data_IF_144327109421
#
_entry.id   IF_144327109421
#
_cell.length_a   1.000
_cell.length_b   1.000
_cell.length_c   1.000
_cell.angle_alpha   90.00
_cell.angle_beta   90.00
_cell.angle_gamma   90.00
#
_symmetry.space_group_name_H-M   'P 1'
#
loop_
_entity.id
_entity.type
_entity.pdbx_description
1 polymer ?
#
# COMPACT_ATOMS: atom_id res chain seq x y z
N UNK A 1 16.54 1.54 -7.60
CA UNK A 1 14.87 1.73 -7.04
C UNK A 1 14.96 2.90 -6.53
N UNK A 2 14.92 4.09 -6.85
CA UNK A 2 14.53 5.52 -6.57
C UNK A 2 13.31 5.54 -5.68
N UNK A 3 12.94 5.26 -4.49
CA UNK A 3 11.67 5.18 -3.58
C UNK A 3 11.35 6.42 -3.52
N UNK A 4 10.17 7.48 -3.42
CA UNK A 4 10.05 8.37 -3.03
C UNK A 4 10.20 8.53 -1.78
N UNK A 5 10.99 10.03 -1.67
CA UNK A 5 11.40 10.86 -0.51
C UNK A 5 10.68 10.55 0.52
N UNK A 6 11.26 9.89 2.20
CA UNK A 6 10.35 9.63 3.21
C UNK A 6 9.68 8.60 3.09
N UNK A 7 10.16 7.48 1.90
CA UNK A 7 9.57 6.24 1.92
C UNK A 7 10.43 5.14 2.14
N UNK A 8 10.03 4.27 2.79
CA UNK A 8 11.43 2.82 2.84
C UNK A 8 10.54 1.27 2.86
N UNK A 9 11.18 0.89 1.73
CA UNK A 9 10.82 -0.61 2.01
C UNK A 9 11.01 -1.28 2.91
N UNK A 10 9.73 -1.73 3.31
CA UNK A 10 9.14 -2.61 4.51
C UNK A 10 9.24 -3.90 4.12
N UNK A 11 8.53 -4.42 3.14
CA UNK A 11 8.44 -5.53 2.44
C UNK A 11 8.96 -5.97 1.38
N UNK A 12 9.74 -7.31 0.97
CA UNK A 12 9.50 -8.01 1.77
C UNK A 12 10.78 -8.56 2.66
N UNK A 13 11.65 -7.52 2.82
CA UNK A 13 12.59 -7.12 3.73
C UNK A 13 13.04 -5.32 4.21
N UNK A 14 12.93 -5.24 5.08
CA UNK A 14 13.85 -3.89 5.63
C UNK A 14 14.58 -3.52 4.57
N UNK A 15 14.57 -1.96 3.59
CA UNK A 15 15.56 -1.88 2.97
C UNK A 15 16.41 -2.96 2.34
N UNK A 16 15.41 -3.95 1.80
CA UNK A 16 16.05 -5.16 1.05
C UNK A 16 15.26 -5.41 -0.44
N UNK A 17 16.41 -5.98 -1.28
CA UNK A 17 15.88 -6.31 -2.60
C UNK A 17 14.60 -6.69 -2.67
N UNK A 18 14.00 -6.24 -3.61
CA UNK A 18 12.54 -6.42 -4.35
C UNK A 18 11.99 -8.33 -4.30
N UNK A 19 11.42 -8.56 -4.09
CA UNK A 19 10.98 -9.89 -4.13
C UNK A 19 10.47 -10.27 -5.74
N UNK A 20 10.20 -11.44 -5.94
CA UNK A 20 9.79 -11.71 -7.51
C UNK A 20 9.32 -11.09 -8.31
N UNK A 21 7.42 -10.78 -7.60
CA UNK A 21 6.99 -9.39 -8.04
C UNK A 21 7.47 -7.86 -7.90
N UNK A 22 7.95 -7.96 -6.28
CA UNK A 22 8.02 -6.31 -6.07
C UNK A 22 8.13 -6.38 -4.68
N UNK A 23 8.18 -4.93 -4.21
CA UNK A 23 7.94 -4.59 -2.67
C UNK A 23 7.07 -3.40 -1.95
N UNK A 24 6.96 -3.40 -0.90
CA UNK A 24 6.29 -2.60 -0.23
C UNK A 24 6.63 -1.49 0.55
N UNK A 25 6.57 0.02 0.26
CA UNK A 25 7.05 0.92 0.60
C UNK A 25 6.25 1.81 1.49
N UNK A 26 6.69 2.19 2.68
CA UNK A 26 5.88 3.22 3.90
C UNK A 26 6.61 4.21 4.10
N UNK A 27 5.83 5.63 4.19
CA UNK A 27 6.54 6.59 5.06
C UNK A 27 6.24 5.98 6.38
N UNK A 28 7.26 6.82 7.14
CA UNK A 28 7.66 6.79 9.05
C UNK A 28 6.08 6.80 9.40
N UNK A 29 5.31 7.68 9.03
CA UNK A 29 3.84 7.70 10.04
C UNK A 29 3.13 6.58 9.37
N UNK A 30 2.80 6.14 8.36
CA UNK A 30 2.38 4.60 8.13
C UNK A 30 2.62 3.45 8.90
N UNK A 31 3.94 3.52 8.85
CA UNK A 31 5.20 2.55 9.80
C UNK A 31 4.81 2.66 10.83
N UNK A 32 4.35 3.67 11.79
CA UNK A 32 4.23 4.07 13.08
C UNK A 32 2.32 3.42 13.11
N UNK A 33 1.51 3.68 12.14
CA UNK A 33 0.69 3.17 12.27
C UNK A 33 0.27 1.63 12.18
N UNK A 34 0.76 0.73 11.23
CA UNK A 34 1.52 -0.48 10.93
C UNK A 34 1.32 -1.15 12.52
N UNK A 35 2.57 -0.68 13.32
CA UNK A 35 2.85 -1.26 14.33
C UNK A 35 2.29 -0.81 15.72
N UNK A 36 0.79 0.09 15.37
CA UNK A 36 0.05 0.33 16.78
C UNK A 36 -1.44 -1.28 16.04
N UNK A 37 -1.17 -1.92 14.99
CA UNK A 37 -2.29 -2.79 14.59
C UNK A 37 -2.08 -3.82 16.19
N UNK A 38 -2.97 -4.31 16.23
CA UNK A 38 -3.20 -5.39 16.91
C UNK A 38 -2.19 -6.77 16.45
N UNK A 39 -1.94 -7.50 17.62
CA UNK A 39 -0.31 -8.29 17.04
C UNK A 39 -0.95 -9.61 15.86
N UNK A 40 -2.50 -9.80 16.05
CA UNK A 40 -3.03 -10.99 15.46
C UNK A 40 -3.56 -10.26 13.65
N UNK A 41 -3.87 -9.18 13.60
CA UNK A 41 -3.95 -8.43 12.68
C UNK A 41 -2.73 -7.96 11.75
N UNK A 42 -1.66 -7.83 12.76
CA UNK A 42 -0.63 -7.08 12.40
C UNK A 42 0.53 -8.25 11.03
N UNK A 43 0.49 -9.74 12.42
CA UNK A 43 0.65 -10.46 11.53
C UNK A 43 0.17 -11.05 10.42
N UNK A 44 -1.07 -11.02 10.44
CA UNK A 44 -1.81 -10.93 8.75
C UNK A 44 -1.98 -10.47 7.71
N UNK A 45 -1.67 -9.34 7.94
CA UNK A 45 -1.24 -8.08 7.09
C UNK A 45 0.61 -8.63 6.63
N UNK A 46 1.30 -8.34 7.40
CA UNK A 46 2.53 -9.11 7.31
C UNK A 46 2.77 -10.08 6.08
N UNK A 47 2.23 -10.82 6.29
CA UNK A 47 2.31 -12.60 5.59
C UNK A 47 1.23 -12.09 4.10
N UNK A 48 0.67 -11.47 3.97
CA UNK A 48 -0.39 -11.06 2.86
C UNK A 48 0.36 -9.97 2.22
N UNK A 49 1.53 -9.22 2.44
CA UNK A 49 2.64 -8.19 2.14
C UNK A 49 3.14 -8.37 1.59
N UNK A 50 4.13 -9.90 2.39
CA UNK A 50 5.12 -10.79 1.94
C UNK A 50 4.41 -11.75 0.70
N UNK A 51 3.52 -11.98 0.57
CA UNK A 51 2.82 -13.19 0.08
C UNK A 51 2.42 -11.99 -1.51
N UNK A 52 2.40 -10.21 -1.99
CA UNK A 52 2.11 -9.90 -2.60
C UNK A 52 3.45 -9.72 -3.41
N UNK A 53 4.49 -9.51 -2.12
CA UNK A 53 6.07 -9.00 -2.83
C UNK A 53 6.68 -10.34 -4.24
N UNK A 54 6.14 -11.50 -3.24
CA UNK A 54 6.60 -12.75 -3.70
C UNK A 54 5.44 -13.01 -5.20
N UNK A 55 4.22 -13.17 -5.01
CA UNK A 55 3.56 -13.72 -5.95
C UNK A 55 2.27 -12.32 -6.82
N UNK A 56 2.85 -11.42 -6.09
CA UNK A 56 1.79 -10.24 -6.83
C UNK A 56 0.63 -10.27 -6.61
N UNK A 57 -0.49 -9.18 -7.28
CA UNK A 57 -1.85 -8.98 -6.88
C UNK A 57 -3.05 -10.29 -7.50
N UNK A 58 -2.55 -10.73 -8.82
CA UNK A 58 -3.16 -11.42 -9.32
C UNK A 58 -3.84 -13.04 -8.58
N UNK A 59 -2.89 -13.43 -7.72
CA UNK A 59 -3.09 -15.18 -6.93
C UNK A 59 -3.37 -14.33 -5.61
N UNK A 60 -4.08 -13.24 -5.14
CA UNK A 60 -4.27 -12.83 -4.06
C UNK A 60 -5.66 -12.85 -4.17
N UNK A 61 -6.18 -13.58 -2.13
CA UNK A 61 -7.57 -13.64 -1.70
C UNK A 61 -8.09 -11.94 -2.40
N UNK A 62 -9.18 -11.92 -2.60
CA UNK A 62 -10.13 -10.19 -2.49
C UNK A 62 -10.56 -9.86 -0.96
N UNK A 63 -10.45 -10.79 -0.38
CA UNK A 63 -10.37 -10.89 1.00
C UNK A 63 -9.60 -10.05 1.78
N UNK A 64 -8.15 -10.44 1.27
CA UNK A 64 -7.18 -10.05 1.96
C UNK A 64 -6.40 -8.60 1.11
N UNK A 65 -6.66 -8.75 -0.01
CA UNK A 65 -5.84 -7.76 -1.33
C UNK A 65 -7.15 -7.04 -2.41
N UNK A 66 -7.59 -5.99 -1.98
CA UNK A 66 -8.75 -5.58 -2.99
C UNK A 66 -8.52 -4.59 -3.54
N UNK A 67 -9.23 -4.22 -4.84
CA UNK A 67 -9.38 -2.67 -5.53
C UNK A 67 -10.48 -2.19 -4.93
N UNK A 68 -10.26 -1.27 -4.44
CA UNK A 68 -11.02 0.10 -3.66
C UNK A 68 -11.77 1.06 -3.89
N UNK A 69 -10.57 1.50 -5.50
CA UNK A 69 -11.42 2.52 -6.55
C UNK A 69 -10.19 3.06 -7.86
N UNK A 70 -10.72 4.03 -8.17
CA UNK A 70 -9.66 4.61 -9.27
C UNK A 70 -10.37 6.16 -9.79
N UNK A 71 -9.24 6.88 -9.60
CA UNK A 71 -9.15 8.28 -9.81
C UNK A 71 -8.55 8.82 -10.98
N UNK A 72 -8.95 10.00 -11.82
CA UNK A 72 -8.08 10.37 -12.74
C UNK A 72 -7.72 11.76 -12.31
N UNK A 73 -6.43 12.21 -11.94
CA UNK A 73 -6.06 13.24 -11.35
C UNK A 73 -4.53 13.36 -11.98
N UNK A 74 -4.47 15.04 -12.16
CA UNK A 74 -3.74 15.43 -13.02
C UNK A 74 -3.18 14.81 -14.66
N UNK A 75 -4.52 14.33 -15.02
CA UNK A 75 -4.13 13.67 -16.22
C UNK A 75 -4.00 12.41 -16.17
N UNK A 76 -3.33 11.76 -15.32
CA UNK A 76 -3.06 10.83 -14.81
C UNK A 76 -3.94 9.64 -13.74
N UNK A 77 -4.27 8.29 -14.52
CA UNK A 77 -5.14 7.07 -13.84
C UNK A 77 -4.74 6.62 -12.36
N UNK A 78 -4.96 7.17 -11.67
CA UNK A 78 -4.86 6.35 -10.50
C UNK A 78 -5.50 5.32 -9.55
N UNK A 79 -4.92 3.95 -9.83
CA UNK A 79 -5.38 3.01 -8.97
C UNK A 79 -5.14 2.93 -7.46
N UNK A 80 -6.34 2.96 -6.79
CA UNK A 80 -6.02 2.31 -5.41
C UNK A 80 -6.70 0.89 -5.06
N UNK A 81 -5.74 -0.03 -4.23
CA UNK A 81 -6.02 -1.06 -3.49
C UNK A 81 -5.72 -1.46 -2.31
N UNK A 82 -6.11 -2.34 -1.40
CA UNK A 82 -5.89 -2.23 -0.13
C UNK A 82 -5.61 -3.68 0.55
N UNK A 83 -4.95 -3.59 1.26
CA UNK A 83 -4.44 -4.80 2.00
C UNK A 83 -5.32 -4.95 3.43
N UNK A 84 -6.08 -5.66 3.39
CA UNK A 84 -6.81 -5.85 4.62
C UNK A 84 -6.79 -6.86 5.60
N UNK A 85 -6.89 -6.44 6.76
CA UNK A 85 -6.97 -8.09 7.78
C UNK A 85 -7.85 -7.28 8.72
N UNK A 86 -9.19 -7.78 9.17
CA UNK A 86 -10.01 -7.52 10.19
C UNK A 86 -10.33 -6.17 9.27
N UNK A 87 -10.67 -5.35 10.24
CA UNK A 87 -11.13 -4.02 9.83
C UNK A 87 -9.95 -2.65 9.83
N UNK A 88 -9.00 -3.26 9.99
CA UNK A 88 -8.23 -3.02 9.58
C UNK A 88 -7.57 -2.63 7.93
N UNK A 89 -7.40 -1.82 7.32
CA UNK A 89 -6.92 -1.31 5.76
C UNK A 89 -5.96 -0.54 5.57
N UNK A 90 -4.77 -0.87 5.03
CA UNK A 90 -3.60 -0.10 4.44
C UNK A 90 -3.64 0.02 3.14
N UNK A 91 -4.36 1.30 2.32
CA UNK A 91 -4.44 2.11 0.98
C UNK A 91 -3.28 2.11 0.65
N UNK A 92 -2.91 2.09 -1.20
CA UNK A 92 -1.77 2.36 -1.76
C UNK A 92 -2.17 2.12 -3.08
N UNK A 93 -1.23 2.54 -3.66
CA UNK A 93 -1.02 2.19 -5.21
C UNK A 93 0.47 1.32 -5.64
N UNK A 94 0.10 0.95 -6.62
CA UNK A 94 1.53 0.13 -7.41
C UNK A 94 2.27 1.09 -8.52
N UNK A 95 2.97 1.00 -8.46
CA UNK A 95 3.57 2.22 -9.39
C UNK A 95 5.05 1.02 -10.02
N UNK A 96 5.68 1.13 -11.27
CA UNK A 96 6.87 0.41 -11.52
C UNK A 96 8.08 1.37 -11.47
N UNK A 97 8.84 0.91 -10.75
CA UNK A 97 9.99 1.65 -10.80
C UNK A 97 11.39 0.96 -10.84
N UNK A 98 11.78 1.12 -12.09
CA UNK A 98 13.13 0.37 -12.54
C UNK A 98 13.09 -1.00 -13.06
N UNK A 99 11.71 -1.17 -13.43
CA UNK A 99 11.05 -2.31 -14.11
C UNK A 99 10.58 -3.57 -12.94
N UNK A 100 10.32 -2.67 -11.67
CA UNK A 100 9.98 -3.07 -10.76
C UNK A 100 8.58 -2.68 -10.32
N UNK A 101 8.01 -3.55 -9.57
CA UNK A 101 6.60 -3.12 -9.31
C UNK A 101 7.08 -2.64 -7.80
N UNK A 102 6.21 -1.72 -6.96
CA UNK A 102 6.11 -1.17 -5.83
C UNK A 102 5.27 -0.72 -5.51
N UNK A 103 4.39 -1.42 -4.40
CA UNK A 103 3.73 -0.90 -3.63
C UNK A 103 3.32 0.57 -2.51
N UNK A 104 3.05 1.77 -3.05
CA UNK A 104 3.67 2.73 -2.01
C UNK A 104 1.75 2.54 -1.63
N UNK A 105 2.27 2.08 0.11
CA UNK A 105 1.40 2.74 1.00
C UNK A 105 0.86 3.97 1.38
N UNK A 106 -0.36 4.59 0.86
CA UNK A 106 -0.62 6.32 0.52
C UNK A 106 -1.47 6.61 2.03
N UNK A 107 -2.21 5.48 2.51
CA UNK A 107 -3.26 5.81 3.55
C UNK A 107 -3.74 4.80 4.81
N UNK A 108 -3.64 4.54 5.88
CA UNK A 108 -4.29 3.74 6.98
C UNK A 108 -5.30 3.69 7.71
N UNK A 109 -6.37 3.08 7.28
CA UNK A 109 -7.71 3.04 8.30
C UNK A 109 -7.88 1.49 9.11
N UNK A 110 -7.56 2.12 10.66
CA UNK A 110 -7.51 1.57 12.10
C UNK A 110 -8.80 1.55 12.84
N UNK A 111 -9.43 1.56 11.90
CA UNK A 111 -11.25 1.86 12.46
C UNK A 111 -11.85 0.47 12.80
N UNK A 112 -12.06 -0.20 14.41
CA UNK A 112 -12.41 -1.19 14.46
C UNK A 112 -13.99 -0.85 13.88
N UNK A 113 -14.97 -0.42 13.69
CA UNK A 113 -16.47 -0.16 13.79
C UNK A 113 -17.18 0.00 12.40
N UNK A 114 -16.75 0.60 11.43
CA UNK A 114 -17.32 1.00 10.10
C UNK A 114 -16.61 0.35 8.97
N UNK A 115 -18.19 -0.54 8.41
CA UNK A 115 -17.44 -1.40 6.79
C UNK A 115 -17.36 -0.34 5.42
N UNK A 116 -17.89 0.47 6.07
CA UNK A 116 -17.11 1.64 5.06
C UNK A 116 -16.19 2.14 4.62
N UNK A 117 -15.30 2.40 3.93
CA UNK A 117 -14.27 2.75 3.83
C UNK A 117 -14.49 4.17 3.60
N UNK A 118 -14.02 5.08 4.48
CA UNK A 118 -14.63 6.44 4.82
C UNK A 118 -13.94 6.94 3.53
N UNK A 119 -15.16 7.40 2.76
CA UNK A 119 -14.74 8.11 1.20
C UNK A 119 -13.54 9.27 1.68
N UNK A 120 -13.64 10.08 2.44
CA UNK A 120 -12.28 10.41 3.56
C UNK A 120 -11.16 10.10 3.36
N UNK A 121 -10.95 8.91 3.49
CA UNK A 121 -9.37 7.89 3.60
C UNK A 121 -9.09 7.56 2.45
N UNK A 122 -9.71 7.29 1.31
CA UNK A 122 -9.63 6.81 0.15
C UNK A 122 -9.61 8.30 -0.63
N UNK A 123 -9.97 9.09 -0.38
CA UNK A 123 -9.65 10.52 -0.88
C UNK A 123 -7.89 11.29 -0.51
N UNK A 124 -7.66 11.00 0.84
CA UNK A 124 -6.36 11.22 0.91
C UNK A 124 -5.43 10.09 0.55
N UNK A 125 -6.04 9.01 0.16
CA UNK A 125 -5.34 8.34 0.05
C UNK A 125 -4.50 8.60 -1.54
N UNK A 126 -5.66 9.29 -2.78
CA UNK A 126 -5.94 9.36 -3.95
C UNK A 126 -4.84 11.03 -4.00
N UNK A 127 -4.57 11.85 -3.16
CA UNK A 127 -4.26 12.93 -2.91
C UNK A 127 -2.81 12.48 -2.76
N UNK A 128 -2.24 11.81 -1.74
CA UNK A 128 -0.76 11.24 -1.49
C UNK A 128 -0.01 10.38 -2.12
N UNK A 129 -1.18 9.61 -3.44
CA UNK A 129 -1.01 8.82 -4.40
C UNK A 129 -0.36 9.89 -5.39
N UNK A 130 -1.44 10.71 -5.70
CA UNK A 130 -0.80 11.27 -6.92
C UNK A 130 0.87 12.54 -6.54
N UNK A 131 0.98 12.81 -5.15
CA UNK A 131 2.47 13.39 -5.19
C UNK A 131 3.26 12.98 -5.48
N UNK A 132 3.54 11.32 -4.61
CA UNK A 132 4.28 10.27 -4.87
C UNK A 132 4.45 10.24 -6.10
N UNK A 133 3.41 9.71 -6.74
CA UNK A 133 3.93 9.48 -8.58
C UNK A 133 4.71 10.63 -9.31
N UNK A 134 4.25 11.75 -8.53
CA UNK A 134 5.20 13.29 -9.20
C UNK A 134 6.31 12.89 -8.86
N UNK A 135 6.67 12.56 -7.52
CA UNK A 135 8.24 12.59 -7.22
C UNK A 135 8.87 11.01 -7.65
N UNK A 136 8.22 10.07 -7.75
CA UNK A 136 8.36 8.83 -8.85
C UNK A 136 8.99 9.24 -10.07
N UNK A 137 8.84 10.00 -10.87
CA UNK A 137 8.78 10.48 -12.59
C UNK A 137 9.54 11.61 -12.69
N UNK A 138 10.18 12.25 -11.72
CA UNK A 138 11.58 13.42 -11.44
C UNK A 138 12.45 12.70 -11.09
#
# INVERSE_FOLDING_TARGET
>A
MKIPPGHIIRFPREGGPPGDYGSIAFSNRQWKMFNKVEEEARSKLEATMKAWCRFGPLDMPTTKFRFEGRSRKNGKSIRIDAFKAWQVRFYGMTIELDGKQVFLVSEVDLAKKQDDAKKTKLDNAYEVASGLLKEALK
#
